data_IF_429709267632
#
_entry.id   IF_429709267632
#
_cell.length_a   1.000
_cell.length_b   1.000
_cell.length_c   1.000
_cell.angle_alpha   90.00
_cell.angle_beta   90.00
_cell.angle_gamma   90.00
#
_symmetry.space_group_name_H-M   'P 1'
#
loop_
_entity.id
_entity.type
_entity.pdbx_description
1 polymer ?
#
# COMPACT_ATOMS: atom_id res chain seq x y z
N UNK A 1 -35.67 15.65 -42.00
CA UNK A 1 -34.66 14.64 -41.90
C UNK A 1 -34.69 14.21 -40.17
N UNK A 2 -33.65 13.27 -39.87
CA UNK A 2 -33.69 12.54 -38.48
C UNK A 2 -33.47 13.00 -37.13
N UNK A 3 -33.66 12.99 -35.93
CA UNK A 3 -32.96 13.60 -34.65
C UNK A 3 -32.04 13.10 -34.03
N UNK A 4 -31.67 13.69 -33.06
CA UNK A 4 -30.61 13.42 -32.57
C UNK A 4 -30.29 14.54 -31.49
N UNK A 5 -30.73 14.65 -30.35
CA UNK A 5 -30.95 13.74 -28.94
C UNK A 5 -30.01 13.46 -27.98
N UNK A 6 -30.19 14.61 -26.92
CA UNK A 6 -29.26 14.86 -25.73
C UNK A 6 -29.75 13.74 -25.27
N UNK A 7 -29.07 12.43 -24.60
CA UNK A 7 -28.72 11.70 -23.74
C UNK A 7 -27.76 11.47 -22.52
N UNK A 8 -28.83 12.46 -21.80
CA UNK A 8 -28.36 12.06 -20.24
C UNK A 8 -28.86 11.06 -19.99
N UNK A 9 -27.69 9.82 -19.81
CA UNK A 9 -27.88 8.73 -19.19
C UNK A 9 -28.05 8.47 -17.40
N UNK A 10 -28.65 8.69 -16.97
CA UNK A 10 -28.82 8.34 -15.42
C UNK A 10 -29.79 6.99 -15.24
N UNK A 11 -28.49 5.57 -15.14
CA UNK A 11 -29.35 4.62 -15.32
C UNK A 11 -29.58 4.91 -13.02
N UNK A 12 -31.03 4.65 -12.90
CA UNK A 12 -31.48 4.73 -11.57
C UNK A 12 -31.35 3.13 -11.52
N UNK A 13 -30.49 2.72 -10.85
CA UNK A 13 -30.75 0.84 -10.17
C UNK A 13 -30.05 0.68 -8.97
N UNK A 14 -31.08 0.94 -7.64
CA UNK A 14 -30.53 0.50 -6.34
C UNK A 14 -29.34 1.71 -5.99
N UNK A 15 -30.06 2.17 -3.97
CA UNK A 15 -28.95 2.91 -4.08
C UNK A 15 -28.31 1.91 -2.81
N UNK A 16 -27.01 2.10 -4.14
CA UNK A 16 -25.74 1.73 -3.31
C UNK A 16 -25.36 2.74 -2.54
N UNK A 17 -25.08 3.27 -0.78
CA UNK A 17 -24.70 3.81 -0.34
C UNK A 17 -23.77 4.41 -0.78
N UNK A 18 -22.99 4.85 -1.32
CA UNK A 18 -21.34 4.94 -2.42
C UNK A 18 -20.77 5.58 -0.92
N UNK A 19 -20.06 4.78 -0.36
CA UNK A 19 -18.67 4.62 0.71
C UNK A 19 -18.31 5.01 -0.46
N UNK A 20 -17.35 6.15 0.20
CA UNK A 20 -16.53 6.93 -0.74
C UNK A 20 -15.43 5.92 -0.63
N UNK A 21 -14.53 5.48 -1.04
CA UNK A 21 -13.42 4.14 -0.52
C UNK A 21 -12.52 5.36 0.53
N UNK A 22 -12.64 4.85 1.79
CA UNK A 22 -11.95 5.85 2.75
C UNK A 22 -10.19 5.71 1.83
N UNK A 23 -9.40 6.98 1.72
CA UNK A 23 -8.48 6.67 0.80
C UNK A 23 -7.58 6.05 2.42
N UNK A 24 -6.93 5.11 1.80
CA UNK A 24 -6.66 3.97 2.62
C UNK A 24 -4.87 5.07 2.80
N UNK A 25 -4.38 4.97 3.93
CA UNK A 25 -2.67 5.88 4.43
C UNK A 25 -1.74 4.47 4.36
N UNK A 26 -0.81 4.97 3.93
CA UNK A 26 0.53 4.20 4.32
C UNK A 26 1.50 5.25 4.72
N UNK A 27 2.80 4.35 5.46
CA UNK A 27 3.76 5.31 5.95
C UNK A 27 5.11 4.29 4.96
N UNK A 28 6.01 5.64 3.92
CA UNK A 28 6.91 5.09 3.94
C UNK A 28 8.18 5.82 4.65
N UNK A 29 8.90 4.73 5.20
CA UNK A 29 10.11 5.33 5.72
C UNK A 29 11.76 5.05 4.56
N UNK A 30 11.85 6.29 4.21
CA UNK A 30 12.58 6.18 3.21
C UNK A 30 14.24 6.22 3.74
N UNK A 31 15.15 5.22 3.23
CA UNK A 31 16.44 5.78 3.61
C UNK A 31 17.34 5.43 2.19
N UNK A 32 18.70 5.69 2.68
CA UNK A 32 19.44 6.16 1.76
C UNK A 32 20.22 5.24 1.01
N UNK A 33 20.46 3.76 1.85
CA UNK A 33 21.01 2.74 1.66
C UNK A 33 20.69 1.77 2.71
N UNK A 34 19.84 0.54 2.42
CA UNK A 34 19.59 -0.64 3.32
C UNK A 34 20.04 -1.65 2.93
N UNK A 35 21.41 -1.92 2.91
CA UNK A 35 22.64 -3.02 3.22
C UNK A 35 22.63 -3.98 3.85
N UNK A 36 22.69 -3.16 5.72
CA UNK A 36 22.78 -3.53 6.41
C UNK A 36 21.45 -4.40 7.39
N UNK A 37 21.21 -5.48 8.02
CA UNK A 37 20.22 -5.77 8.98
C UNK A 37 19.69 -4.48 10.11
N UNK A 38 20.87 -3.82 10.40
CA UNK A 38 20.88 -2.89 11.79
C UNK A 38 19.84 -1.85 11.15
N UNK A 39 20.55 -1.22 9.90
CA UNK A 39 19.61 -0.43 9.26
C UNK A 39 18.17 -0.18 8.84
N UNK A 40 17.78 -1.55 8.40
CA UNK A 40 16.59 -2.32 7.83
C UNK A 40 15.93 -2.04 9.66
N UNK A 41 16.35 -2.81 10.51
CA UNK A 41 15.95 -2.68 12.16
C UNK A 41 15.59 -1.60 12.51
N UNK A 42 16.39 -0.48 12.32
CA UNK A 42 16.11 0.88 12.79
C UNK A 42 14.79 1.58 11.90
N UNK A 43 15.06 1.66 10.58
CA UNK A 43 13.55 1.91 9.78
C UNK A 43 12.70 0.80 9.74
N UNK A 44 12.47 -0.25 9.94
CA UNK A 44 11.55 -1.00 10.65
C UNK A 44 10.87 -0.47 11.96
N UNK A 45 11.58 0.09 12.92
CA UNK A 45 11.14 0.50 14.29
C UNK A 45 10.38 1.79 14.05
N UNK A 46 11.25 2.52 13.25
CA UNK A 46 10.90 4.29 13.11
C UNK A 46 9.51 4.04 12.52
N UNK A 47 9.47 3.46 11.27
CA UNK A 47 8.15 3.25 10.55
C UNK A 47 6.86 2.27 11.04
N UNK A 48 7.33 1.95 11.73
CA UNK A 48 5.97 1.42 12.97
C UNK A 48 5.77 1.68 13.78
N UNK A 49 6.37 2.68 14.62
CA UNK A 49 6.14 3.77 15.63
C UNK A 49 5.23 4.63 15.09
N UNK A 50 5.99 5.61 13.76
CA UNK A 50 4.83 6.10 12.88
C UNK A 50 3.53 6.07 12.63
N UNK A 51 3.37 4.86 12.03
CA UNK A 51 2.34 3.74 11.74
C UNK A 51 0.93 3.97 12.34
N UNK A 52 1.92 3.12 14.22
CA UNK A 52 1.74 2.94 15.57
C UNK A 52 0.35 4.24 15.95
N UNK A 53 1.17 5.29 15.68
CA UNK A 53 0.73 7.02 16.57
C UNK A 53 -0.34 7.29 15.01
N UNK A 54 -0.20 7.03 13.96
CA UNK A 54 -1.26 7.78 13.21
C UNK A 54 -2.05 6.37 12.20
N UNK A 55 -2.39 5.52 13.54
CA UNK A 55 -3.42 4.99 12.77
C UNK A 55 -3.40 3.98 11.82
N UNK A 56 -2.10 3.95 10.84
CA UNK A 56 -2.13 3.53 9.51
C UNK A 56 -1.94 2.15 9.15
N UNK A 57 -2.42 1.44 8.74
CA UNK A 57 -2.15 0.00 8.13
C UNK A 57 -1.16 -0.36 7.80
N UNK A 58 -0.70 0.29 6.59
CA UNK A 58 0.35 -0.45 5.66
C UNK A 58 1.93 0.21 6.41
N UNK A 59 2.97 -0.48 6.34
CA UNK A 59 4.31 0.14 6.18
C UNK A 59 5.25 -0.03 5.05
N UNK A 60 5.92 0.49 4.63
CA UNK A 60 6.70 0.69 3.46
C UNK A 60 7.86 1.17 3.74
N UNK A 61 9.40 0.04 3.77
CA UNK A 61 10.36 1.12 3.76
C UNK A 61 11.50 0.15 2.90
N UNK A 62 12.22 1.90 1.81
CA UNK A 62 11.91 2.12 0.84
C UNK A 62 13.46 3.06 1.00
N UNK A 63 14.56 2.41 -0.61
CA UNK A 63 15.95 2.81 -0.44
C UNK A 63 16.58 3.43 -2.00
N UNK A 64 15.25 3.82 -2.55
CA UNK A 64 15.12 4.11 -4.14
C UNK A 64 14.85 3.15 -4.91
N UNK A 65 15.26 1.62 -4.36
CA UNK A 65 15.24 0.61 -5.60
C UNK A 65 14.31 -0.71 -4.85
N UNK A 66 14.50 -0.88 -3.59
CA UNK A 66 14.22 -1.68 -2.56
C UNK A 66 13.10 -1.31 -2.03
N UNK A 67 12.13 -2.19 -1.94
CA UNK A 67 10.61 -2.27 -1.50
C UNK A 67 11.11 -3.20 -0.25
N UNK A 68 10.55 -2.91 0.98
CA UNK A 68 9.91 -3.78 2.02
C UNK A 68 8.45 -3.62 2.32
N UNK A 69 7.79 -4.45 2.23
CA UNK A 69 6.02 -3.89 2.90
C UNK A 69 5.40 -4.64 3.74
N UNK A 70 4.84 -3.73 4.74
CA UNK A 70 4.15 -4.95 5.79
C UNK A 70 2.92 -4.59 5.81
N UNK A 71 1.88 -5.67 6.19
CA UNK A 71 0.44 -5.29 7.04
C UNK A 71 0.34 -5.31 8.37
N UNK A 72 0.38 -4.29 8.87
CA UNK A 72 0.43 -4.55 10.71
C UNK A 72 -0.99 -5.08 11.24
N UNK A 73 -2.00 -5.33 10.36
CA UNK A 73 -3.17 -5.94 11.12
C UNK A 73 -3.35 -7.34 10.26
N UNK A 74 -2.01 -8.21 9.56
CA UNK A 74 -1.78 -9.47 9.61
C UNK A 74 -0.53 -9.85 10.76
N UNK A 75 -0.85 -11.48 10.92
CA UNK A 75 0.23 -11.94 12.03
C UNK A 75 -0.62 -12.40 12.88
N UNK A 76 0.00 -13.47 13.98
CA UNK A 76 -0.59 -13.90 15.19
C UNK A 76 -0.03 -13.06 16.44
N UNK A 77 1.06 -12.30 16.08
CA UNK A 77 2.32 -12.39 17.28
C UNK A 77 2.77 -10.67 17.39
N UNK A 78 2.20 -10.04 16.14
CA UNK A 78 2.63 -8.78 16.02
C UNK A 78 4.11 -8.97 16.20
N UNK A 79 4.60 -9.40 15.08
CA UNK A 79 6.16 -9.69 14.86
C UNK A 79 6.55 -9.15 13.39
N UNK A 80 7.51 -8.19 13.29
CA UNK A 80 7.35 -8.02 11.52
C UNK A 80 7.47 -8.71 10.64
N UNK A 81 8.23 -9.60 10.89
CA UNK A 81 8.31 -10.89 10.12
C UNK A 81 6.77 -11.83 9.80
N UNK A 82 6.07 -11.80 10.61
CA UNK A 82 4.77 -12.22 10.60
C UNK A 82 3.79 -10.84 9.62
N UNK A 83 4.46 -9.91 9.67
CA UNK A 83 3.53 -8.78 9.31
C UNK A 83 4.05 -8.76 8.00
N UNK A 84 5.30 -9.24 7.39
CA UNK A 84 5.62 -8.91 6.41
C UNK A 84 4.76 -9.69 5.12
N UNK A 85 4.56 -8.89 4.15
CA UNK A 85 3.79 -8.96 3.03
C UNK A 85 4.78 -9.76 1.55
N UNK A 86 5.88 -8.97 1.93
CA UNK A 86 7.25 -9.24 0.62
C UNK A 86 8.26 -7.95 0.55
N UNK A 87 8.67 -8.15 -0.49
CA UNK A 87 10.17 -7.31 -0.98
C UNK A 87 10.12 -7.32 -2.35
N UNK A 88 10.64 -6.14 -2.98
CA UNK A 88 10.80 -6.31 -4.54
C UNK A 88 12.03 -5.06 -5.08
N UNK A 89 12.49 -4.94 -5.65
CA UNK A 89 13.24 -4.30 -6.24
C UNK A 89 12.75 -3.27 -7.91
N UNK A 90 13.01 -2.05 -7.91
CA UNK A 90 12.26 -1.97 -9.16
C UNK A 90 12.76 -1.72 -10.12
N UNK A 91 14.50 -1.85 -10.03
CA UNK A 91 15.21 -2.33 -11.03
C UNK A 91 14.91 -3.83 -11.36
N UNK A 92 14.31 -4.61 -10.91
CA UNK A 92 14.55 -5.91 -11.09
C UNK A 92 12.95 -6.93 -11.28
N UNK A 93 12.03 -6.12 -11.14
CA UNK A 93 10.70 -6.61 -10.64
C UNK A 93 10.46 -7.13 -11.24
N UNK A 94 9.86 -8.52 -10.72
CA UNK A 94 9.56 -9.85 -11.30
C UNK A 94 7.73 -10.13 -11.72
N UNK A 95 7.14 -11.29 -11.97
CA UNK A 95 5.81 -11.81 -12.11
C UNK A 95 5.07 -11.50 -10.89
N UNK A 96 6.07 -12.17 -10.26
CA UNK A 96 5.18 -12.45 -8.49
C UNK A 96 5.37 -11.70 -7.49
N UNK A 97 5.95 -10.16 -7.97
CA UNK A 97 5.89 -8.61 -7.23
C UNK A 97 4.67 -8.29 -7.67
N UNK A 98 4.04 -8.54 -8.43
CA UNK A 98 2.27 -7.91 -9.24
C UNK A 98 1.62 -7.83 -7.73
N UNK A 99 1.47 -9.14 -7.22
CA UNK A 99 0.70 -8.68 -5.99
C UNK A 99 0.76 -8.03 -4.87
N UNK A 100 2.48 -7.71 -4.46
CA UNK A 100 2.92 -6.22 -3.72
C UNK A 100 2.66 -5.28 -4.76
N UNK A 101 2.61 -5.05 -5.38
CA UNK A 101 2.16 -3.83 -6.43
C UNK A 101 0.57 -3.26 -6.57
N UNK A 102 -0.33 -4.44 -6.20
CA UNK A 102 -2.03 -4.68 -5.92
C UNK A 102 -1.90 -3.79 -4.67
N UNK A 103 -1.08 -4.34 -3.51
CA UNK A 103 -1.16 -3.44 -2.81
C UNK A 103 -1.08 -1.87 -2.27
N UNK A 104 -0.09 -1.63 -3.24
CA UNK A 104 0.15 -0.26 -3.17
C UNK A 104 -0.26 0.55 -4.30
N UNK A 105 -0.92 0.20 -5.13
CA UNK A 105 -1.49 0.64 -6.33
C UNK A 105 -3.29 0.39 -5.75
N UNK A 106 -3.60 0.17 -4.63
CA UNK A 106 -5.40 0.27 -4.03
C UNK A 106 -5.30 1.42 -3.67
N UNK A 107 -4.54 2.58 -3.31
CA UNK A 107 -4.67 3.59 -2.99
C UNK A 107 -5.20 4.82 -3.91
N UNK A 108 -5.39 4.16 -5.36
CA UNK A 108 -6.30 5.11 -6.20
C UNK A 108 -7.48 5.27 -5.98
#
# INVERSE_FOLDING_TARGET
MTPVGTVTGSIVTGRRVGIKPRARRLIVEVKPLLEAERDRRAARRQAFDYAHRSGVRFVVIWDGDFYEVFDRCCGERLRYDEMRQGNFSLTSLRSRDADLLSVLASER
#
